data_IF_350143489058
#
_entry.id   IF_350143489058
#
_cell.length_a   1.000
_cell.length_b   1.000
_cell.length_c   1.000
_cell.angle_alpha   90.00
_cell.angle_beta   90.00
_cell.angle_gamma   90.00
#
_symmetry.space_group_name_H-M   'P 1'
#
loop_
_entity.id
_entity.type
_entity.pdbx_description
1 polymer ?
#
# COMPACT_ATOMS: atom_id res chain seq x y z
N UNK A 1 -18.12 4.02 -2.83
CA UNK A 1 -17.09 2.76 -2.85
C UNK A 1 -17.44 1.94 -1.99
N UNK A 2 -18.26 1.00 -2.03
CA UNK A 2 -18.65 -0.04 -1.23
C UNK A 2 -18.53 -1.62 -1.83
N UNK A 3 -17.97 -2.02 -2.51
CA UNK A 3 -17.81 -3.68 -2.45
C UNK A 3 -18.12 -4.51 -1.54
N UNK A 4 -20.20 -4.63 -1.25
CA UNK A 4 -20.28 -5.32 -0.03
C UNK A 4 -19.73 -6.85 0.29
N UNK A 5 -18.53 -6.99 0.86
CA UNK A 5 -18.69 -8.29 1.64
C UNK A 5 -17.98 -7.65 3.27
N UNK A 6 -18.47 -8.48 4.33
CA UNK A 6 -18.85 -7.73 5.43
C UNK A 6 -17.22 -8.12 6.18
N UNK A 7 -16.55 -9.45 5.62
CA UNK A 7 -15.54 -9.68 5.65
C UNK A 7 -14.46 -8.74 5.03
N UNK A 8 -14.97 -7.86 3.79
CA UNK A 8 -13.49 -7.26 3.09
C UNK A 8 -13.18 -5.69 3.61
N UNK A 9 -13.80 -5.05 4.80
CA UNK A 9 -13.08 -4.17 5.37
C UNK A 9 -12.43 -4.56 6.64
N UNK A 10 -12.86 -5.51 6.87
CA UNK A 10 -11.85 -6.26 8.06
C UNK A 10 -10.21 -6.88 7.34
N UNK A 11 -10.28 -7.25 6.36
CA UNK A 11 -8.97 -7.51 5.67
C UNK A 11 -8.35 -6.32 5.04
N UNK A 12 -8.75 -5.40 4.31
CA UNK A 12 -8.39 -4.42 3.58
C UNK A 12 -8.00 -2.95 4.24
N UNK A 13 -8.31 -3.07 5.52
CA UNK A 13 -8.26 -2.16 6.60
C UNK A 13 -7.54 -2.31 7.82
N UNK A 14 -8.43 -3.50 8.50
CA UNK A 14 -7.87 -4.30 9.94
C UNK A 14 -6.48 -4.40 9.79
N UNK A 15 -6.41 -5.51 8.43
CA UNK A 15 -5.12 -6.12 8.57
C UNK A 15 -3.69 -5.26 8.18
N UNK A 16 -3.92 -3.78 7.79
CA UNK A 16 -2.62 -2.91 7.05
C UNK A 16 -2.63 -2.19 8.47
N UNK A 17 -3.63 -1.90 9.01
CA UNK A 17 -3.41 -1.26 10.24
C UNK A 17 -3.29 -1.84 11.68
N UNK A 18 -3.07 -2.82 11.65
CA UNK A 18 -2.78 -3.41 12.72
C UNK A 18 -1.73 -3.64 12.33
N UNK A 19 -0.77 -4.38 11.14
CA UNK A 19 0.73 -4.43 10.70
C UNK A 19 1.49 -3.40 11.08
N UNK A 20 0.99 -1.75 10.23
CA UNK A 20 1.25 -0.87 10.14
C UNK A 20 1.73 -0.47 11.85
N UNK A 21 0.56 -0.44 12.78
CA UNK A 21 0.79 -0.08 14.37
C UNK A 21 1.84 -0.82 14.82
N UNK A 22 2.09 -2.42 14.98
CA UNK A 22 2.53 -3.44 15.43
C UNK A 22 4.33 -2.91 15.08
N UNK A 23 4.67 -2.79 13.53
CA UNK A 23 5.43 -2.11 13.18
C UNK A 23 6.51 -0.85 13.79
N UNK A 24 5.42 -0.36 14.06
CA UNK A 24 5.56 1.49 14.70
C UNK A 24 5.80 1.17 16.11
N UNK A 25 5.09 0.18 16.86
CA UNK A 25 5.12 0.11 18.34
C UNK A 25 6.65 -0.79 18.06
N UNK A 26 6.98 -1.83 17.50
CA UNK A 26 8.47 -2.46 17.63
C UNK A 26 9.47 -1.56 17.04
N UNK A 27 9.57 -0.36 16.31
CA UNK A 27 10.56 0.48 15.77
C UNK A 27 10.47 1.12 17.20
N UNK A 28 9.94 1.90 17.80
CA UNK A 28 9.56 2.62 19.60
C UNK A 28 10.13 1.65 20.44
N UNK A 29 10.45 0.49 20.51
CA UNK A 29 10.88 -0.35 21.45
C UNK A 29 12.45 -0.50 21.20
N UNK A 30 12.90 -0.56 19.56
CA UNK A 30 14.50 -0.97 19.23
C UNK A 30 15.42 0.52 19.71
N UNK A 31 16.43 0.11 20.76
CA UNK A 31 17.54 1.02 21.34
C UNK A 31 18.55 0.43 20.32
N UNK A 32 19.58 1.21 19.92
CA UNK A 32 19.98 2.89 19.78
C UNK A 32 18.55 3.42 18.56
N UNK A 33 17.59 3.95 18.78
CA UNK A 33 16.87 4.78 17.57
C UNK A 33 17.21 4.53 16.25
N UNK A 34 16.98 3.93 15.85
CA UNK A 34 17.08 4.09 14.21
C UNK A 34 17.03 5.43 13.65
N UNK A 35 17.69 6.12 12.67
CA UNK A 35 17.71 7.27 12.43
C UNK A 35 16.40 7.30 10.95
N UNK A 36 14.98 8.04 11.02
CA UNK A 36 14.58 8.56 10.45
C UNK A 36 14.70 9.20 9.04
N UNK A 37 16.04 10.05 9.27
CA UNK A 37 16.56 11.22 8.71
C UNK A 37 17.88 11.05 8.11
N UNK A 38 18.48 11.23 6.91
CA UNK A 38 19.89 10.98 7.27
C UNK A 38 19.97 10.05 6.06
N UNK A 39 21.36 9.86 5.54
CA UNK A 39 22.15 8.56 4.90
C UNK A 39 21.81 7.23 4.51
N UNK A 40 21.96 7.00 5.91
CA UNK A 40 21.22 5.42 6.11
C UNK A 40 19.76 5.21 6.94
N UNK A 41 18.82 6.34 6.71
CA UNK A 41 17.59 6.92 7.45
C UNK A 41 16.63 5.66 6.67
N UNK A 42 15.53 5.52 7.47
CA UNK A 42 14.19 4.61 7.17
C UNK A 42 13.78 5.28 5.91
N UNK A 43 13.64 6.66 5.57
CA UNK A 43 12.93 7.37 4.58
C UNK A 43 13.72 7.41 3.69
N UNK A 44 15.31 6.99 3.35
CA UNK A 44 15.76 7.11 1.97
C UNK A 44 15.57 5.88 1.33
N UNK A 45 15.38 4.87 2.48
CA UNK A 45 15.32 3.43 2.32
C UNK A 45 13.70 3.15 1.38
N UNK A 46 12.96 3.44 2.11
CA UNK A 46 11.67 3.59 1.36
C UNK A 46 11.33 4.16 0.09
N UNK A 47 11.86 5.44 -0.25
CA UNK A 47 12.10 5.96 -1.39
C UNK A 47 12.62 5.64 -1.94
N UNK A 48 14.20 4.36 -2.10
CA UNK A 48 14.54 3.80 -2.70
C UNK A 48 13.91 2.75 -3.38
N UNK A 49 13.58 1.75 -2.37
CA UNK A 49 12.12 1.06 -2.81
C UNK A 49 11.17 0.88 -3.73
N UNK A 50 10.62 2.01 -3.05
CA UNK A 50 9.33 2.92 -3.92
C UNK A 50 9.77 3.50 -5.48
N UNK A 51 10.68 3.92 -5.68
CA UNK A 51 11.72 4.41 -6.98
C UNK A 51 11.24 2.98 -8.09
N UNK A 52 12.06 1.82 -7.14
CA UNK A 52 12.15 0.24 -8.09
C UNK A 52 10.61 -0.02 -8.26
N UNK A 53 10.11 -0.07 -7.04
CA UNK A 53 8.20 -0.45 -6.70
C UNK A 53 7.47 -0.25 -7.82
N UNK A 54 7.10 1.33 -7.88
CA UNK A 54 6.37 1.82 -8.75
C UNK A 54 6.19 1.87 -10.10
N UNK A 55 7.25 1.70 -10.86
CA UNK A 55 7.47 1.31 -12.55
C UNK A 55 7.00 0.28 -12.60
N UNK A 56 7.89 -1.12 -11.47
CA UNK A 56 7.50 -2.40 -11.51
C UNK A 56 5.60 -2.48 -11.86
N UNK A 57 5.06 -1.93 -10.31
CA UNK A 57 3.63 -1.98 -10.52
C UNK A 57 2.55 -1.22 -11.78
N UNK A 58 3.17 -0.42 -12.34
CA UNK A 58 2.40 0.09 -13.49
C UNK A 58 3.17 -0.71 -14.66
N UNK A 59 4.19 -1.39 -14.83
CA UNK A 59 4.11 -1.98 -15.95
C UNK A 59 3.07 -3.34 -15.50
N UNK A 60 2.92 -4.29 -14.66
CA UNK A 60 2.05 -5.31 -14.26
C UNK A 60 0.72 -4.98 -14.54
N UNK A 61 0.66 -3.29 -14.06
CA UNK A 61 -1.07 -2.68 -14.56
C UNK A 61 -1.26 -2.42 -16.08
N UNK A 62 0.00 -2.54 -16.89
CA UNK A 62 -0.27 -1.92 -17.97
C UNK A 62 -0.15 -3.46 -18.81
N UNK A 63 0.83 -4.75 -18.39
CA UNK A 63 0.51 -6.05 -18.62
C UNK A 63 -0.81 -6.67 -18.74
N UNK A 64 -1.21 -6.36 -17.61
CA UNK A 64 -3.06 -6.69 -17.74
C UNK A 64 -4.17 -6.38 -18.23
N UNK A 65 -3.88 -4.83 -18.27
CA UNK A 65 -4.75 -3.80 -19.22
C UNK A 65 -4.62 -4.26 -20.41
N UNK A 66 -2.91 -4.33 -21.29
CA UNK A 66 -3.07 -4.78 -22.26
C UNK A 66 -2.21 -6.09 -22.92
N UNK A 67 -2.69 -7.14 -22.07
CA UNK A 67 -3.29 -8.62 -22.63
C UNK A 67 -3.71 -9.24 -23.35
N UNK A 68 -3.69 -9.58 -24.00
CA UNK A 68 -4.46 -10.37 -24.99
C UNK A 68 -5.47 -10.94 -24.45
N UNK A 69 -6.50 -10.86 -24.81
CA UNK A 69 -8.07 -11.37 -24.38
C UNK A 69 -7.73 -12.93 -24.51
N UNK A 70 -7.71 -13.45 -23.32
CA UNK A 70 -7.87 -14.89 -23.29
C UNK A 70 -9.07 -15.33 -22.53
N UNK A 71 -9.53 -16.02 -22.67
CA UNK A 71 -10.89 -16.39 -22.09
C UNK A 71 -10.70 -16.82 -20.35
N UNK A 72 -9.43 -16.73 -19.78
CA UNK A 72 -9.03 -17.28 -18.31
C UNK A 72 -9.29 -15.80 -17.63
N UNK A 73 -8.88 -14.64 -18.04
CA UNK A 73 -8.85 -13.48 -17.50
C UNK A 73 -10.27 -12.60 -17.24
N UNK A 74 -10.80 -12.62 -18.60
CA UNK A 74 -12.73 -12.33 -18.71
C UNK A 74 -13.05 -13.23 -18.12
N UNK A 75 -13.03 -14.54 -17.14
CA UNK A 75 -13.86 -15.00 -16.53
C UNK A 75 -14.58 -13.86 -15.37
N UNK A 76 -15.97 -14.55 -15.27
CA UNK A 76 -16.48 -14.05 -14.23
C UNK A 76 -15.40 -14.97 -12.68
N UNK A 77 -14.96 -13.86 -11.64
CA UNK A 77 -14.75 -14.95 -9.89
C UNK A 77 -15.32 -16.01 -10.04
N UNK A 78 -14.36 -17.52 -9.89
CA UNK A 78 -15.24 -18.65 -9.37
C UNK A 78 -15.54 -17.70 -8.03
N UNK A 79 -16.51 -18.08 -7.11
CA UNK A 79 -17.43 -17.73 -5.81
C UNK A 79 -18.17 -16.27 -6.27
N UNK A 80 -18.08 -15.53 -4.81
CA UNK A 80 -18.89 -14.73 -4.76
C UNK A 80 -19.14 -13.82 -5.90
N UNK A 81 -20.65 -12.82 -6.29
CA UNK A 81 -20.32 -11.54 -7.15
C UNK A 81 -19.71 -10.75 -6.87
N UNK A 82 -18.03 -10.20 -7.42
CA UNK A 82 -17.70 -8.73 -7.28
C UNK A 82 -18.34 -8.07 -7.83
N UNK A 83 -19.60 -7.14 -7.19
CA UNK A 83 -20.45 -6.10 -7.81
C UNK A 83 -19.43 -5.02 -7.53
N UNK A 84 -19.30 -4.51 -8.78
CA UNK A 84 -18.89 -2.47 -8.77
C UNK A 84 -20.06 -1.95 -9.53
N UNK A 85 -20.92 -1.36 -8.10
CA UNK A 85 -22.44 -0.16 -8.25
C UNK A 85 -23.11 -0.94 -9.49
N UNK A 86 -23.64 -2.04 -8.79
CA UNK A 86 -24.43 -3.20 -9.57
C UNK A 86 -24.09 -4.08 -10.57
N UNK A 87 -22.90 -3.58 -11.77
CA UNK A 87 -21.97 -4.25 -12.49
C UNK A 87 -21.59 -5.74 -12.06
N UNK A 88 -21.32 -6.51 -12.40
CA UNK A 88 -20.03 -7.80 -12.14
C UNK A 88 -19.28 -7.48 -12.87
N UNK A 89 -18.21 -7.42 -12.11
CA UNK A 89 -16.67 -6.86 -12.97
C UNK A 89 -16.21 -8.54 -13.24
N UNK A 90 -15.37 -7.65 -14.24
CA UNK A 90 -14.49 -9.16 -14.44
C UNK A 90 -13.62 -9.72 -13.88
N UNK A 91 -12.56 -10.36 -13.47
CA UNK A 91 -11.72 -10.39 -13.38
C UNK A 91 -10.26 -9.39 -13.66
N UNK A 92 -9.99 -9.24 -14.65
CA UNK A 92 -9.12 -7.86 -15.12
C UNK A 92 -9.49 -6.87 -14.64
N UNK A 93 -10.67 -6.37 -14.81
CA UNK A 93 -11.36 -4.77 -14.55
C UNK A 93 -10.46 -4.66 -13.06
N UNK A 94 -11.12 -5.74 -12.17
CA UNK A 94 -10.61 -6.20 -10.35
C UNK A 94 -9.21 -5.70 -10.34
N UNK A 95 -8.56 -6.29 -10.88
CA UNK A 95 -7.00 -6.49 -11.22
C UNK A 95 -6.42 -5.19 -11.28
N UNK A 96 -7.13 -4.47 -12.41
CA UNK A 96 -6.52 -3.36 -13.03
C UNK A 96 -6.80 -2.22 -12.23
N UNK A 97 -7.81 -2.06 -11.22
CA UNK A 97 -8.27 -1.03 -9.95
C UNK A 97 -7.36 -1.45 -9.04
N UNK A 98 -7.15 -2.68 -8.73
CA UNK A 98 -5.98 -2.86 -7.67
C UNK A 98 -4.91 -2.56 -7.79
N UNK A 99 -4.22 -2.94 -9.00
CA UNK A 99 -3.12 -2.71 -9.13
C UNK A 99 -3.08 -0.94 -9.31
N UNK A 100 -4.22 -0.23 -9.90
CA UNK A 100 -4.15 1.23 -10.26
C UNK A 100 -3.88 1.78 -8.77
N UNK A 101 -4.89 1.45 -7.97
CA UNK A 101 -4.64 1.85 -5.89
C UNK A 101 -3.57 1.75 -5.81
N UNK A 102 -2.52 0.91 -6.02
CA UNK A 102 -1.23 0.72 -5.57
C UNK A 102 -0.09 1.52 -6.00
N UNK A 103 -0.46 1.56 -7.45
CA UNK A 103 0.86 2.76 -8.04
C UNK A 103 0.11 3.87 -7.47
N UNK A 104 -1.06 4.24 -7.12
CA UNK A 104 -1.43 5.57 -6.72
C UNK A 104 -1.24 5.76 -5.29
N UNK A 105 -1.17 5.12 -4.17
CA UNK A 105 -0.77 4.74 -2.90
C UNK A 105 0.78 4.74 -2.94
N UNK A 106 1.48 4.57 -4.09
CA UNK A 106 3.04 4.25 -3.98
C UNK A 106 3.72 5.59 -4.55
N UNK A 107 2.98 6.56 -5.44
CA UNK A 107 3.31 7.33 -5.63
C UNK A 107 3.48 8.46 -4.66
N UNK A 108 1.87 8.95 -3.64
CA UNK A 108 1.56 9.46 -3.06
C UNK A 108 2.85 9.40 -1.96
N UNK A 109 2.90 8.03 -1.32
CA UNK A 109 4.15 7.77 -0.31
C UNK A 109 5.42 8.27 -0.75
N UNK A 110 5.50 8.03 -2.16
CA UNK A 110 7.05 8.24 -3.11
C UNK A 110 7.27 9.91 -2.69
N UNK A 111 5.76 10.74 -3.12
CA UNK A 111 6.47 12.11 -3.10
C UNK A 111 6.67 12.31 -1.41
N UNK A 112 5.67 11.94 -0.60
CA UNK A 112 5.73 12.52 0.55
C UNK A 112 7.01 12.13 1.90
N UNK A 113 8.03 11.10 1.18
CA UNK A 113 9.18 10.67 1.18
C UNK A 113 10.01 11.74 0.58
N UNK A 114 9.91 12.36 -0.35
CA UNK A 114 10.52 13.65 -0.91
C UNK A 114 10.55 14.79 -0.15
N UNK A 115 9.11 14.91 -0.08
CA UNK A 115 8.88 16.64 0.60
C UNK A 115 9.02 16.25 2.24
N UNK A 116 9.03 15.38 2.97
CA UNK A 116 9.33 15.30 4.54
C UNK A 116 10.93 15.73 4.73
N UNK A 117 11.68 15.25 4.13
CA UNK A 117 12.81 16.38 4.41
C UNK A 117 12.90 17.79 3.91
N UNK A 118 12.70 17.77 3.44
CA UNK A 118 12.01 19.31 3.10
C UNK A 118 11.59 20.15 3.83
N UNK A 119 10.53 19.57 4.46
CA UNK A 119 9.60 20.17 5.60
C UNK A 119 10.19 19.97 6.32
N UNK A 120 10.93 19.41 7.25
CA UNK A 120 11.34 18.76 8.31
C UNK A 120 12.23 20.05 9.49
N UNK A 121 12.80 20.87 8.56
CA UNK A 121 13.93 21.67 8.85
C UNK A 121 13.36 23.18 9.16
N UNK A 122 12.13 23.78 8.44
CA UNK A 122 10.74 24.52 8.57
C UNK A 122 9.96 23.99 9.36
N UNK A 123 9.66 23.19 10.21
CA UNK A 123 8.70 22.62 10.83
C UNK A 123 9.37 23.45 12.59
N UNK A 124 10.39 22.14 12.33
CA UNK A 124 11.58 22.16 13.32
C UNK A 124 11.66 23.48 13.81
N UNK A 125 11.97 24.62 13.36
CA UNK A 125 12.09 25.79 13.29
C UNK A 125 10.70 26.68 14.03
N UNK A 126 10.01 26.38 13.36
CA UNK A 126 8.33 26.74 14.03
C UNK A 126 8.12 26.50 15.59
N UNK A 127 8.46 25.15 15.38
CA UNK A 127 8.16 24.58 16.67
C UNK A 127 8.82 24.21 17.82
N UNK A 128 9.87 24.88 17.35
CA UNK A 128 11.39 25.18 18.27
C UNK A 128 10.87 25.48 19.86
N UNK A 129 9.57 26.47 19.70
CA UNK A 129 8.75 26.89 21.06
C UNK A 129 8.14 25.91 21.85
N UNK A 130 8.26 25.00 21.37
CA UNK A 130 7.30 23.97 21.92
C UNK A 130 7.85 22.95 21.59
N UNK A 131 8.62 21.58 22.75
CA UNK A 131 9.60 20.45 22.53
C UNK A 131 8.66 19.54 22.36
N UNK A 132 7.07 19.65 23.09
CA UNK A 132 6.47 18.66 23.20
C UNK A 132 5.59 18.73 21.89
N UNK A 133 5.51 19.49 21.29
CA UNK A 133 4.76 19.32 19.66
C UNK A 133 5.70 18.92 19.01
N UNK A 134 6.79 18.85 18.77
CA UNK A 134 8.22 18.93 18.07
C UNK A 134 7.89 17.26 17.75
N UNK A 135 8.32 16.67 19.02
CA UNK A 135 8.21 14.87 19.22
C UNK A 135 6.73 14.54 18.89
N UNK A 136 5.79 14.72 18.82
CA UNK A 136 4.70 14.37 18.71
C UNK A 136 4.49 14.46 17.08
N UNK A 137 5.00 15.59 16.45
CA UNK A 137 4.92 15.61 15.21
C UNK A 137 5.44 14.75 14.55
N UNK A 138 6.96 14.22 14.65
CA UNK A 138 7.91 13.62 14.44
C UNK A 138 7.33 12.09 14.77
N UNK A 139 7.03 11.55 15.94
CA UNK A 139 5.86 10.43 16.27
C UNK A 139 4.70 10.37 15.01
N UNK A 140 4.03 11.00 14.88
CA UNK A 140 3.04 11.16 13.99
C UNK A 140 4.02 10.99 12.68
N UNK A 141 4.26 11.65 12.17
CA UNK A 141 4.86 11.95 10.59
C UNK A 141 5.55 10.24 10.39
N UNK A 142 5.94 9.27 11.57
CA UNK A 142 7.01 7.96 11.72
C UNK A 142 5.95 7.13 11.57
N UNK A 143 4.74 7.20 12.19
CA UNK A 143 3.45 6.21 12.81
C UNK A 143 2.77 6.56 11.04
N UNK A 144 2.57 7.75 10.03
CA UNK A 144 2.08 7.83 8.82
C UNK A 144 2.70 7.08 7.88
N UNK A 145 3.96 7.23 8.16
CA UNK A 145 4.97 6.81 7.09
C UNK A 145 4.94 4.80 7.19
N UNK A 146 4.77 4.51 8.35
CA UNK A 146 4.68 2.67 8.95
C UNK A 146 3.30 2.71 7.92
N UNK A 147 2.50 3.21 8.37
CA UNK A 147 1.14 2.51 8.20
C UNK A 147 1.05 2.91 6.37
N UNK A 148 1.79 3.51 5.98
CA UNK A 148 1.59 3.87 4.31
C UNK A 148 2.19 2.76 3.79
N UNK A 149 3.58 2.11 4.62
CA UNK A 149 4.28 1.20 4.15
C UNK A 149 3.43 -0.07 3.86
N UNK A 150 2.95 -0.44 5.36
CA UNK A 150 2.08 -1.60 5.57
C UNK A 150 1.24 -1.68 4.73
N UNK A 151 0.44 -0.71 4.37
CA UNK A 151 -0.89 -0.99 3.39
C UNK A 151 -0.15 -1.24 2.08
N UNK A 152 1.01 -0.70 1.84
CA UNK A 152 1.73 -0.94 0.18
C UNK A 152 2.22 -2.47 0.81
N UNK A 153 2.64 -2.56 1.25
CA UNK A 153 3.09 -4.10 1.46
C UNK A 153 1.90 -5.29 1.30
N UNK A 154 1.20 -5.14 2.31
CA UNK A 154 -0.11 -6.07 2.61
C UNK A 154 -0.78 -6.31 1.17
N UNK A 155 -1.45 -4.95 0.69
CA UNK A 155 -2.10 -4.83 -0.41
C UNK A 155 -1.28 -5.33 -1.78
N UNK A 156 0.02 -5.30 -1.84
CA UNK A 156 0.91 -6.17 -2.97
C UNK A 156 0.47 -7.23 -2.57
N UNK A 157 0.88 -8.03 -1.45
CA UNK A 157 0.91 -9.95 -0.82
C UNK A 157 -0.57 -9.99 -1.66
N UNK A 158 -1.72 -9.12 -1.04
CA UNK A 158 -3.02 -9.52 -1.60
C UNK A 158 -3.00 -9.52 -2.95
N UNK A 159 -2.67 -8.93 -3.77
CA UNK A 159 -2.27 -8.79 -4.74
C UNK A 159 -1.92 -9.97 -5.89
N UNK A 160 -0.45 -10.22 -5.24
CA UNK A 160 0.32 -11.55 -5.61
C UNK A 160 -0.67 -12.95 -5.19
N UNK A 161 -1.57 -13.01 -4.15
CA UNK A 161 -2.13 -14.22 -3.74
C UNK A 161 -3.63 -13.90 -5.06
N UNK A 162 -4.33 -13.09 -4.78
CA UNK A 162 -5.08 -13.12 -5.76
C UNK A 162 -4.99 -13.71 -7.63
N UNK A 163 -3.69 -12.82 -7.42
CA UNK A 163 -2.83 -13.21 -9.16
C UNK A 163 -2.28 -15.25 -9.33
N UNK A 164 -2.13 -15.62 -8.49
CA UNK A 164 -1.64 -16.92 -8.28
C UNK A 164 -2.47 -17.74 -7.89
N UNK A 165 -3.82 -17.08 -7.08
CA UNK A 165 -4.39 -18.76 -6.42
C UNK A 165 -6.06 -18.18 -7.35
N UNK A 166 -6.11 -17.79 -7.41
CA UNK A 166 -7.41 -17.22 -8.45
C UNK A 166 -7.39 -17.10 -9.50
N UNK A 167 -6.18 -16.33 -10.32
CA UNK A 167 -6.26 -16.35 -11.99
C UNK A 167 -5.63 -17.83 -12.05
N UNK A 168 -4.75 -19.08 -11.68
CA UNK A 168 -4.42 -19.78 -11.65
C UNK A 168 -5.30 -21.28 -11.56
N UNK A 169 -6.35 -20.97 -10.60
CA UNK A 169 -7.37 -22.08 -10.53
C UNK A 169 -8.12 -23.05 -11.52
N UNK A 170 -7.94 -23.59 -11.88
CA UNK A 170 -8.60 -24.72 -12.56
C UNK A 170 -10.04 -24.06 -12.69
N UNK A 171 -11.11 -24.03 -13.32
CA UNK A 171 -12.59 -23.96 -13.48
C UNK A 171 -12.99 -25.13 -13.11
N UNK A 172 -12.85 -25.90 -12.54
CA UNK A 172 -13.47 -27.34 -11.92
C UNK A 172 -13.06 -27.86 -10.55
N UNK A 173 -13.02 -27.15 -9.46
CA UNK A 173 -12.92 -27.21 -8.10
C UNK A 173 -14.05 -26.87 -7.16
N UNK A 174 -15.28 -26.85 -7.69
CA UNK A 174 -16.38 -27.40 -6.76
C UNK A 174 -17.88 -27.12 -7.45
#
# INVERSE_FOLDING_TARGET
>A
MQIHHPEKVRYDYVVPLATGALSWIAYQAITPELPIFGEAGLLKFTREFLIMAVPFMVGALASVAMGFPGQHIDRRPPGAELLLDGRVLTLRQFVCYLLGYLCFVAFVTLIGSIVAPLVQPTISKVLASEPFWNDAVFRAGTLVLFQLVAILVVTTLWALYFLTDIINRPAGSE
#
